data_IF_840426321285
#
_entry.id   IF_840426321285
#
_cell.length_a   1.000
_cell.length_b   1.000
_cell.length_c   1.000
_cell.angle_alpha   90.00
_cell.angle_beta   90.00
_cell.angle_gamma   90.00
#
_symmetry.space_group_name_H-M   'P 1'
#
loop_
_entity.id
_entity.type
_entity.pdbx_description
1 polymer ?
#
# COMPACT_ATOMS: atom_id res chain seq x y z
N UNK A 1 27.21 12.86 73.25
CA UNK A 1 27.25 11.90 71.78
C UNK A 1 26.62 12.78 71.08
N UNK A 2 28.06 13.03 69.61
CA UNK A 2 28.05 13.89 68.65
C UNK A 2 26.98 13.49 67.35
N UNK A 3 25.44 13.92 67.32
CA UNK A 3 25.02 13.16 65.99
C UNK A 3 26.26 13.89 64.66
N UNK A 4 25.85 13.22 63.64
CA UNK A 4 26.61 13.92 62.23
C UNK A 4 25.78 14.52 61.07
N UNK A 5 25.76 15.47 60.92
CA UNK A 5 24.58 15.41 59.39
C UNK A 5 25.13 14.47 58.16
N UNK A 6 24.17 14.34 57.99
CA UNK A 6 24.18 13.42 56.52
C UNK A 6 24.53 14.57 54.91
N UNK A 7 25.26 14.93 54.75
CA UNK A 7 25.73 15.46 53.24
C UNK A 7 24.85 15.19 52.26
N UNK A 8 23.55 15.96 52.03
CA UNK A 8 22.86 15.65 51.04
C UNK A 8 23.53 16.41 49.75
N UNK A 9 23.86 15.16 48.54
CA UNK A 9 24.26 16.07 47.54
C UNK A 9 23.01 16.29 46.44
N UNK A 10 22.92 17.37 46.98
CA UNK A 10 21.90 18.16 45.80
C UNK A 10 22.34 19.57 45.28
N UNK A 11 22.87 19.26 43.56
CA UNK A 11 23.40 20.68 43.07
C UNK A 11 24.32 19.83 41.59
N UNK A 12 23.06 18.69 40.94
CA UNK A 12 23.78 18.41 39.76
C UNK A 12 22.77 18.24 38.62
N UNK A 13 21.47 17.56 38.90
CA UNK A 13 20.92 17.18 38.26
C UNK A 13 19.87 18.43 37.58
N UNK A 14 19.87 19.54 38.27
CA UNK A 14 18.61 21.00 37.91
C UNK A 14 19.57 21.55 36.77
N UNK A 15 21.04 21.65 36.74
CA UNK A 15 21.50 21.98 35.79
C UNK A 15 21.35 21.84 34.53
N UNK A 16 21.62 20.43 34.02
CA UNK A 16 21.52 19.73 33.29
C UNK A 16 19.90 19.67 32.54
N UNK A 17 19.41 19.49 33.23
CA UNK A 17 17.73 19.55 32.41
C UNK A 17 17.39 20.99 32.76
N UNK A 18 17.81 22.32 32.55
CA UNK A 18 17.52 23.64 32.56
C UNK A 18 18.25 24.07 31.02
N UNK A 19 19.98 23.42 30.93
CA UNK A 19 20.34 23.51 29.97
C UNK A 19 19.59 22.97 28.75
N UNK A 20 19.41 21.98 28.58
CA UNK A 20 18.67 20.59 27.69
C UNK A 20 17.54 21.35 26.98
N UNK A 21 16.86 22.47 28.60
CA UNK A 21 15.67 22.55 28.12
C UNK A 21 15.62 24.80 27.02
N UNK A 22 17.08 25.06 27.55
CA UNK A 22 17.53 26.02 27.19
C UNK A 22 17.86 25.82 25.74
N UNK A 23 18.39 24.80 25.83
CA UNK A 23 19.10 24.44 23.92
C UNK A 23 18.22 23.71 22.94
N UNK A 24 16.67 23.11 23.69
CA UNK A 24 15.66 22.78 23.08
C UNK A 24 14.71 24.49 22.43
N UNK A 25 15.02 24.72 23.18
CA UNK A 25 14.14 26.38 23.29
C UNK A 25 14.87 27.40 22.06
N UNK A 26 16.41 27.12 21.90
CA UNK A 26 17.32 27.68 21.28
C UNK A 26 17.52 27.02 19.78
N UNK A 27 16.84 26.28 19.54
CA UNK A 27 16.75 25.66 18.07
C UNK A 27 17.94 24.75 17.96
N UNK A 28 19.09 24.60 18.94
CA UNK A 28 20.07 23.95 18.58
C UNK A 28 20.30 23.04 18.63
N UNK A 29 19.26 21.72 18.92
CA UNK A 29 18.76 20.71 18.43
C UNK A 29 17.93 20.42 16.96
N UNK A 30 19.06 21.09 16.05
CA UNK A 30 18.85 20.87 14.96
C UNK A 30 19.20 19.32 14.65
N UNK A 31 18.57 18.03 16.06
CA UNK A 31 18.54 17.09 14.98
C UNK A 31 18.10 16.92 13.64
N UNK A 32 19.79 17.20 12.59
CA UNK A 32 19.46 16.36 11.29
C UNK A 32 19.33 15.31 11.58
N UNK A 33 17.58 14.96 11.42
CA UNK A 33 17.28 13.98 11.69
C UNK A 33 17.63 13.01 10.04
N UNK A 34 19.15 13.52 9.63
CA UNK A 34 19.95 13.04 8.42
C UNK A 34 19.86 11.34 8.50
N UNK A 35 19.58 10.62 7.70
CA UNK A 35 19.85 9.34 7.78
C UNK A 35 18.30 8.89 8.15
N UNK A 36 18.25 7.24 8.05
CA UNK A 36 17.49 6.38 8.18
C UNK A 36 17.05 5.79 9.16
N UNK A 37 15.90 5.67 10.00
CA UNK A 37 15.69 5.04 11.23
C UNK A 37 14.15 4.15 11.40
N UNK A 38 14.12 3.16 11.85
CA UNK A 38 13.16 1.99 12.14
C UNK A 38 12.83 2.12 13.75
N UNK A 39 11.31 1.69 14.14
CA UNK A 39 10.86 1.87 15.36
C UNK A 39 9.67 1.04 15.33
N UNK A 40 9.79 0.09 16.06
CA UNK A 40 8.55 -0.79 16.67
C UNK A 40 7.91 -0.16 18.21
N UNK A 41 7.73 0.83 18.41
CA UNK A 41 7.61 1.20 19.42
C UNK A 41 6.21 2.05 19.54
N UNK A 42 6.25 2.04 18.35
CA UNK A 42 4.84 2.88 18.04
C UNK A 42 3.24 2.33 17.97
N UNK A 43 2.38 2.36 18.27
CA UNK A 43 1.40 1.55 18.08
C UNK A 43 -0.27 2.69 17.60
N UNK A 44 -0.82 2.44 16.61
CA UNK A 44 -2.18 3.39 16.25
C UNK A 44 -3.14 2.18 16.60
N UNK A 45 -4.02 3.09 17.56
CA UNK A 45 -5.52 2.43 17.95
C UNK A 45 -5.15 1.13 18.81
N UNK A 46 -4.34 0.76 19.16
CA UNK A 46 -3.96 -0.51 19.88
C UNK A 46 -3.36 -1.42 18.90
N UNK A 47 -3.20 -1.12 17.47
CA UNK A 47 -2.19 -1.88 16.62
C UNK A 47 -0.63 -2.01 16.67
N UNK A 48 -0.32 -2.71 16.80
CA UNK A 48 1.47 -2.14 16.81
C UNK A 48 1.95 -1.48 14.89
N UNK A 49 2.90 -0.97 15.04
CA UNK A 49 3.49 -0.44 14.24
C UNK A 49 4.94 -0.01 13.82
N UNK A 50 5.03 -1.40 12.88
CA UNK A 50 6.79 -0.77 12.64
C UNK A 50 6.53 1.03 11.44
N UNK A 51 7.28 1.65 12.22
CA UNK A 51 7.64 2.84 11.53
C UNK A 51 8.92 3.00 10.86
N UNK A 52 9.01 3.16 9.47
CA UNK A 52 10.36 3.40 8.93
C UNK A 52 10.36 5.13 7.99
N UNK A 53 11.27 5.46 8.38
CA UNK A 53 11.74 7.19 8.08
C UNK A 53 13.05 7.21 7.38
N UNK A 54 13.27 8.22 6.74
CA UNK A 54 14.21 8.75 6.49
C UNK A 54 13.93 10.13 6.40
N UNK A 55 15.30 11.49 5.69
CA UNK A 55 14.77 12.80 5.43
C UNK A 55 13.43 13.38 4.68
N UNK A 56 13.26 12.31 3.61
CA UNK A 56 12.09 12.53 2.88
C UNK A 56 10.96 12.19 2.81
N UNK A 57 10.92 10.54 3.48
CA UNK A 57 9.71 10.23 3.43
C UNK A 57 9.57 9.59 5.22
N UNK A 58 8.31 9.42 5.45
CA UNK A 58 8.00 8.43 6.46
C UNK A 58 6.85 7.71 5.96
N UNK A 59 6.93 6.14 6.40
CA UNK A 59 5.79 5.10 6.61
C UNK A 59 5.33 4.49 7.59
N UNK A 60 4.08 4.31 8.10
CA UNK A 60 3.94 3.39 8.98
C UNK A 60 3.10 2.41 8.51
N UNK A 61 3.45 0.96 8.77
CA UNK A 61 3.21 -0.53 8.64
C UNK A 61 2.30 -1.07 9.67
N UNK A 62 1.33 -1.00 9.70
CA UNK A 62 0.15 -2.15 10.67
C UNK A 62 0.59 -3.49 11.00
N UNK A 63 1.52 -4.11 11.84
CA UNK A 63 1.96 -5.45 11.71
C UNK A 63 0.65 -6.07 12.48
N UNK A 64 -0.47 -6.02 12.80
CA UNK A 64 -1.28 -6.58 13.55
C UNK A 64 -2.86 -6.12 12.57
N UNK A 65 -2.50 -5.60 11.32
CA UNK A 65 -3.19 -6.06 10.21
C UNK A 65 -3.13 -5.98 8.83
N UNK A 66 -2.56 -7.17 8.79
CA UNK A 66 -2.16 -7.46 7.37
C UNK A 66 -1.17 -6.71 6.66
N UNK A 67 0.03 -6.19 7.88
CA UNK A 67 1.21 -5.13 7.11
C UNK A 67 0.69 -4.32 6.35
N UNK A 68 -0.68 -3.69 6.63
CA UNK A 68 -1.38 -2.62 5.61
C UNK A 68 -0.52 -1.24 5.65
N UNK A 69 0.01 -0.30 4.90
CA UNK A 69 0.64 0.86 4.62
C UNK A 69 -0.02 1.51 4.88
N UNK A 70 -0.44 1.86 6.29
CA UNK A 70 -1.12 3.31 6.55
C UNK A 70 -1.10 4.07 5.82
N UNK A 71 0.32 4.64 6.24
CA UNK A 71 0.87 6.48 6.17
C UNK A 71 1.91 6.23 5.15
N UNK A 72 2.29 6.91 3.80
CA UNK A 72 3.09 7.18 2.72
C UNK A 72 3.16 9.21 2.69
N UNK A 73 4.12 9.07 3.51
CA UNK A 73 4.07 11.22 3.69
C UNK A 73 5.22 11.32 3.07
N UNK A 74 5.52 12.12 1.81
CA UNK A 74 6.54 13.05 1.52
C UNK A 74 6.77 14.53 2.28
N UNK A 75 7.33 13.95 3.55
CA UNK A 75 8.28 15.28 4.26
C UNK A 75 7.88 16.57 4.07
N UNK A 76 8.77 17.06 2.91
CA UNK A 76 8.77 18.47 2.02
C UNK A 76 7.66 18.96 2.17
N UNK A 77 6.27 18.42 1.71
CA UNK A 77 5.39 18.66 1.64
C UNK A 77 4.27 18.54 2.80
N UNK A 78 4.52 18.01 3.85
CA UNK A 78 3.51 17.28 5.04
C UNK A 78 2.24 16.39 3.90
N UNK A 79 2.89 15.76 2.91
CA UNK A 79 1.46 15.19 2.59
C UNK A 79 1.44 13.57 2.48
N UNK A 80 0.69 12.97 3.55
CA UNK A 80 0.00 12.24 2.99
C UNK A 80 -0.87 11.24 1.77
N UNK A 81 0.01 10.28 0.93
CA UNK A 81 -1.03 9.91 -0.63
C UNK A 81 -2.19 9.25 -0.24
N UNK A 82 -1.98 8.51 0.51
CA UNK A 82 -3.08 7.43 0.91
C UNK A 82 -4.26 8.10 1.07
N UNK A 83 -5.42 7.29 0.88
CA UNK A 83 -6.94 7.11 1.46
C UNK A 83 -7.16 6.97 2.93
N UNK A 84 -7.28 7.31 3.42
CA UNK A 84 -7.78 6.90 4.90
C UNK A 84 -9.74 7.36 4.77
N UNK A 85 -10.69 5.87 5.40
CA UNK A 85 -11.50 6.34 5.20
C UNK A 85 -12.09 6.86 6.35
N UNK A 86 -13.24 8.35 5.94
CA UNK A 86 -13.77 8.97 7.58
C UNK A 86 -14.19 8.35 8.67
N UNK A 87 -15.06 7.24 8.27
CA UNK A 87 -15.73 6.84 9.22
C UNK A 87 -15.04 5.56 9.88
N UNK A 88 -14.13 4.72 9.18
CA UNK A 88 -13.66 3.67 9.92
C UNK A 88 -12.24 4.15 10.39
N UNK A 89 -11.96 3.61 11.61
CA UNK A 89 -10.42 3.71 12.07
C UNK A 89 -10.20 2.67 12.03
N UNK A 90 -8.49 2.30 12.24
CA UNK A 90 -7.74 1.01 12.39
C UNK A 90 -7.95 0.22 13.39
N UNK A 91 -8.24 -0.49 13.31
CA UNK A 91 -8.27 -1.61 14.76
C UNK A 91 -8.39 -3.00 14.03
N UNK A 92 -8.02 -4.14 15.34
CA UNK A 92 -7.80 -5.59 14.94
C UNK A 92 -8.82 -6.14 14.33
N UNK A 93 -8.91 -7.23 13.25
CA UNK A 93 -10.02 -7.48 12.50
C UNK A 93 -10.47 -8.63 13.77
N UNK A 94 -11.90 -8.95 13.29
CA UNK A 94 -12.60 -10.08 14.08
C UNK A 94 -12.88 -10.87 12.56
N UNK A 95 -12.47 -12.34 13.27
CA UNK A 95 -12.36 -13.23 12.31
C UNK A 95 -14.07 -13.80 12.31
N UNK A 96 -14.40 -14.12 11.24
CA UNK A 96 -16.01 -14.81 11.34
C UNK A 96 -16.87 -13.51 10.66
N UNK A 97 -16.75 -12.69 11.06
CA UNK A 97 -17.90 -11.29 10.47
C UNK A 97 -18.71 -11.26 9.12
N UNK A 98 -19.77 -11.14 8.94
CA UNK A 98 -20.35 -10.78 7.22
C UNK A 98 -19.79 -9.63 7.07
N UNK A 99 -19.49 -9.77 5.97
CA UNK A 99 -19.34 -8.83 4.91
C UNK A 99 -17.83 -8.63 5.09
N UNK A 100 -16.72 -9.56 4.99
CA UNK A 100 -15.42 -9.51 4.99
C UNK A 100 -14.39 -8.04 5.74
N UNK A 101 -13.62 -7.93 4.77
CA UNK A 101 -12.80 -6.73 4.70
C UNK A 101 -13.92 -5.05 4.86
N UNK A 102 -14.57 -5.10 4.00
CA UNK A 102 -15.46 -3.95 3.57
C UNK A 102 -16.24 -3.28 4.84
N UNK A 103 -16.14 -4.01 5.78
CA UNK A 103 -16.44 -3.30 6.98
C UNK A 103 -15.36 -3.01 8.39
N UNK A 104 -14.54 -3.43 7.91
CA UNK A 104 -13.15 -2.89 8.63
C UNK A 104 -12.20 -2.55 7.52
N UNK A 105 -12.40 -1.92 6.53
CA UNK A 105 -11.35 -1.31 5.56
C UNK A 105 -11.03 -0.03 5.72
N UNK A 106 -10.52 0.97 6.26
CA UNK A 106 -9.91 2.00 6.76
C UNK A 106 -8.92 2.66 5.98
N UNK A 107 -8.53 2.41 4.23
CA UNK A 107 -7.34 2.69 3.84
C UNK A 107 -6.14 1.98 3.39
N UNK A 108 -5.06 2.71 2.74
CA UNK A 108 -4.00 2.59 2.94
C UNK A 108 -3.39 1.49 2.14
N UNK A 109 -2.69 1.03 2.09
CA UNK A 109 -2.43 -0.36 1.27
C UNK A 109 -2.46 -2.04 1.80
N UNK A 110 -3.22 -2.80 1.22
CA UNK A 110 -3.23 -3.64 1.85
C UNK A 110 -2.89 -4.28 0.65
N UNK A 111 -2.27 -5.87 1.36
CA UNK A 111 -2.54 -6.88 0.26
C UNK A 111 -3.21 -8.20 -0.24
N UNK A 112 -3.51 -8.17 -1.37
CA UNK A 112 -4.21 -9.38 -1.56
C UNK A 112 -3.73 -10.65 -1.84
N UNK A 113 -4.20 -11.35 -1.18
CA UNK A 113 -4.09 -13.44 -1.40
C UNK A 113 -4.66 -13.89 -0.79
N UNK A 114 -5.41 -14.60 -1.70
CA UNK A 114 -4.93 -15.39 -2.65
C UNK A 114 -6.34 -14.96 -3.73
N UNK A 115 -7.13 -14.02 -3.46
CA UNK A 115 -8.45 -13.49 -4.23
C UNK A 115 -8.50 -12.43 -4.15
N UNK A 116 -8.90 -11.23 -5.43
CA UNK A 116 -9.05 -9.82 -4.60
C UNK A 116 -10.73 -9.71 -4.49
N UNK A 117 -11.60 -10.52 -4.84
CA UNK A 117 -13.30 -10.38 -5.15
C UNK A 117 -13.54 -11.90 -4.30
N UNK A 118 -14.42 -12.03 -3.50
CA UNK A 118 -15.06 -13.59 -2.93
C UNK A 118 -15.41 -14.96 -4.13
N UNK A 119 -14.39 -15.37 -3.42
CA UNK A 119 -14.28 -16.88 -4.22
C UNK A 119 -14.51 -17.76 -3.56
N UNK A 120 -14.91 -19.01 -4.19
CA UNK A 120 -14.71 -20.41 -3.51
C UNK A 120 -13.75 -21.30 -4.90
N UNK A 121 -13.34 -21.65 -3.71
CA UNK A 121 -11.48 -22.50 -4.56
C UNK A 121 -11.38 -24.22 -3.30
N UNK A 122 -11.96 -24.94 -4.22
CA UNK A 122 -10.95 -26.21 -3.81
C UNK A 122 -12.34 -26.16 -2.11
N UNK A 123 -13.45 -26.03 -2.31
CA UNK A 123 -14.57 -26.09 -1.31
C UNK A 123 -14.07 -25.42 -0.18
N UNK A 124 -13.28 -24.22 -0.74
CA UNK A 124 -13.05 -23.19 0.70
C UNK A 124 -13.32 -21.40 0.22
N UNK A 125 -13.80 -21.10 1.12
CA UNK A 125 -14.37 -19.89 0.89
C UNK A 125 -13.49 -18.63 0.94
N UNK A 126 -13.10 -17.71 0.34
CA UNK A 126 -11.99 -16.57 0.36
C UNK A 126 -12.65 -15.73 0.07
N UNK A 127 -12.58 -14.20 1.12
CA UNK A 127 -13.24 -12.80 1.09
C UNK A 127 -12.85 -12.43 0.15
N UNK A 128 -13.49 -11.39 0.08
CA UNK A 128 -12.88 -9.79 -0.77
C UNK A 128 -11.46 -9.72 -0.26
N UNK A 129 -10.41 -9.30 -1.37
CA UNK A 129 -9.23 -9.08 -0.87
C UNK A 129 -8.28 -10.29 -0.15
N UNK A 130 -9.20 -11.32 0.13
CA UNK A 130 -7.90 -12.75 0.23
C UNK A 130 -8.23 -12.21 2.29
N UNK A 131 -7.33 -12.97 2.82
CA UNK A 131 -6.77 -13.02 3.96
C UNK A 131 -6.01 -12.44 4.77
N UNK A 132 -4.70 -12.31 4.26
CA UNK A 132 -3.86 -11.46 4.85
C UNK A 132 -3.97 -10.48 5.58
N UNK A 133 -4.91 -9.32 5.27
CA UNK A 133 -5.77 -8.25 5.63
C UNK A 133 -5.79 -8.58 7.01
N UNK A 134 -6.34 -9.95 7.89
CA UNK A 134 -6.51 -10.25 9.02
C UNK A 134 -5.32 -10.86 9.77
N UNK A 135 -4.43 -11.00 8.84
CA UNK A 135 -2.85 -11.68 9.80
C UNK A 135 -2.27 -10.57 10.44
N UNK A 136 -1.77 -11.59 11.75
CA UNK A 136 -0.49 -10.62 12.86
C UNK A 136 1.02 -11.17 11.75
N UNK A 137 1.58 -10.09 11.59
CA UNK A 137 2.71 -10.19 11.33
C UNK A 137 4.28 -10.28 12.25
N UNK A 138 4.92 -11.15 12.48
CA UNK A 138 6.08 -10.88 13.49
C UNK A 138 7.10 -9.73 12.34
N UNK A 139 7.84 -8.61 13.53
CA UNK A 139 8.70 -7.86 12.63
C UNK A 139 10.33 -7.67 13.86
N UNK A 140 11.12 -7.87 12.73
CA UNK A 140 12.44 -7.76 13.01
C UNK A 140 13.05 -6.68 12.35
N UNK A 141 14.05 -5.74 12.94
CA UNK A 141 14.48 -4.84 12.07
C UNK A 141 15.87 -5.34 11.98
N UNK A 142 16.56 -5.86 10.96
CA UNK A 142 17.81 -6.46 10.64
C UNK A 142 18.50 -5.73 10.05
N UNK A 143 18.12 -4.78 9.83
CA UNK A 143 19.28 -3.51 9.58
C UNK A 143 18.89 -2.20 10.01
N UNK A 144 19.98 -1.53 10.68
CA UNK A 144 19.42 -0.10 11.23
C UNK A 144 21.01 0.45 11.06
N UNK A 145 21.27 1.39 10.04
CA UNK A 145 22.32 2.29 10.14
C UNK A 145 21.49 3.85 9.84
N UNK A 146 22.67 4.89 9.37
CA UNK A 146 22.13 6.02 8.94
C UNK A 146 21.73 6.21 7.69
N UNK A 147 22.32 5.30 7.18
CA UNK A 147 22.55 5.03 5.55
C UNK A 147 21.39 4.49 4.68
N UNK A 148 21.21 3.41 6.00
CA UNK A 148 19.86 2.53 5.29
C UNK A 148 19.28 1.82 6.75
N UNK A 149 17.74 1.62 6.32
CA UNK A 149 17.10 0.68 7.20
C UNK A 149 16.66 -0.39 6.91
N UNK A 150 16.45 -1.82 6.93
CA UNK A 150 15.64 -2.99 6.67
C UNK A 150 15.08 -3.46 8.20
N UNK A 151 13.53 -3.67 7.36
CA UNK A 151 12.97 -5.02 8.53
C UNK A 151 12.49 -6.33 7.85
N UNK A 152 12.57 -7.34 8.58
CA UNK A 152 11.80 -8.69 7.79
C UNK A 152 10.76 -8.72 9.03
N UNK A 153 9.44 -8.85 8.08
CA UNK A 153 8.20 -9.22 8.38
C UNK A 153 7.91 -10.75 7.76
N UNK A 154 7.29 -11.74 8.64
CA UNK A 154 6.84 -12.81 8.50
C UNK A 154 5.65 -13.23 8.59
N UNK A 155 4.57 -14.03 8.28
CA UNK A 155 3.08 -14.31 8.84
C UNK A 155 2.96 -15.77 8.13
N UNK A 156 2.12 -16.31 7.90
CA UNK A 156 1.28 -17.71 7.17
C UNK A 156 -0.45 -17.24 6.84
N UNK A 157 -0.96 -17.19 6.21
CA UNK A 157 -2.48 -17.53 5.68
C UNK A 157 -2.87 -18.18 6.67
N UNK A 158 -4.44 -18.45 6.68
CA UNK A 158 -5.07 -19.59 8.11
C UNK A 158 -5.68 -20.73 6.67
N UNK A 159 -6.28 -19.99 5.90
CA UNK A 159 -7.17 -20.72 4.57
C UNK A 159 -6.21 -21.96 3.83
N UNK A 160 -5.56 -20.52 2.90
CA UNK A 160 -4.65 -21.26 2.02
C UNK A 160 -3.56 -21.29 2.43
N UNK A 161 -2.53 -22.22 1.64
CA UNK A 161 -1.20 -23.15 2.38
C UNK A 161 -0.18 -21.52 2.24
N UNK A 162 0.14 -20.84 2.53
CA UNK A 162 1.07 -19.68 2.10
C UNK A 162 1.99 -18.96 2.90
N UNK A 163 3.31 -19.14 3.59
CA UNK A 163 4.00 -18.31 4.38
C UNK A 163 4.58 -17.29 3.57
N UNK A 164 4.28 -15.82 3.96
CA UNK A 164 4.67 -15.11 3.43
C UNK A 164 5.73 -14.08 4.04
N UNK A 165 6.89 -13.47 3.57
CA UNK A 165 8.17 -12.73 4.26
C UNK A 165 8.31 -11.67 3.18
N UNK A 166 8.51 -10.72 4.10
CA UNK A 166 9.30 -9.43 3.29
C UNK A 166 10.23 -9.08 3.99
N UNK A 167 10.86 -8.15 3.44
CA UNK A 167 11.98 -7.09 3.27
C UNK A 167 11.85 -6.37 3.09
N UNK A 168 11.96 -5.00 4.45
CA UNK A 168 11.00 -3.79 3.98
C UNK A 168 11.95 -2.68 3.94
N UNK A 169 12.54 -2.04 2.87
CA UNK A 169 14.03 -1.10 3.32
C UNK A 169 13.45 0.42 2.93
N UNK A 170 14.50 1.02 3.62
CA UNK A 170 14.78 2.72 3.38
C UNK A 170 16.28 2.91 3.00
N UNK A 171 16.58 3.83 2.06
CA UNK A 171 18.03 4.07 1.68
C UNK A 171 18.04 5.70 1.87
N UNK A 172 19.07 6.02 2.90
CA UNK A 172 19.30 7.74 3.06
C UNK A 172 18.70 8.53 1.66
N UNK A 173 18.28 9.91 1.76
CA UNK A 173 18.16 10.36 0.46
C UNK A 173 17.23 10.17 -0.83
N UNK A 174 16.73 8.61 -0.35
CA UNK A 174 16.32 8.53 -1.75
C UNK A 174 14.45 8.35 -0.95
N UNK A 175 13.59 9.29 -1.78
CA UNK A 175 12.16 8.95 -1.65
C UNK A 175 11.60 7.65 -1.43
N UNK A 176 11.85 6.35 -1.08
CA UNK A 176 11.79 5.53 -2.17
C UNK A 176 11.73 4.11 -0.52
N UNK A 177 10.81 3.05 -0.89
CA UNK A 177 10.04 2.18 0.11
C UNK A 177 10.52 1.07 -1.24
N UNK A 178 11.29 0.38 -0.56
CA UNK A 178 11.85 -1.21 -1.60
C UNK A 178 10.80 -2.18 -0.54
N UNK A 179 9.98 -3.15 -0.71
CA UNK A 179 9.42 -4.35 -0.74
C UNK A 179 9.95 -5.57 -1.30
N UNK A 180 10.45 -6.62 -1.00
CA UNK A 180 10.92 -7.94 -1.53
C UNK A 180 9.86 -8.53 -0.83
N UNK A 181 9.26 -9.18 -1.50
CA UNK A 181 8.42 -10.75 -0.99
C UNK A 181 8.68 -12.23 -1.44
N UNK A 182 8.40 -12.43 -0.29
CA UNK A 182 8.71 -14.26 -0.96
C UNK A 182 7.01 -14.65 -0.50
N UNK A 183 6.49 -15.55 -1.43
CA UNK A 183 5.61 -16.21 -1.03
C UNK A 183 5.81 -17.67 -1.44
N UNK A 184 5.93 -18.57 -0.44
CA UNK A 184 5.92 -20.04 -0.07
C UNK A 184 4.53 -20.51 0.13
N UNK A 185 4.24 -21.73 -1.23
CA UNK A 185 3.45 -22.83 -0.76
C UNK A 185 4.29 -23.55 -0.07
N UNK A 186 3.43 -23.78 1.73
CA UNK A 186 4.01 -24.32 2.56
C UNK A 186 3.25 -25.97 2.33
N UNK A 187 1.94 -26.13 1.81
CA UNK A 187 1.17 -27.17 1.58
C UNK A 187 1.99 -28.11 0.95
N UNK A 188 0.71 -29.51 0.90
CA UNK A 188 1.13 -30.83 0.27
C UNK A 188 0.61 -31.06 -1.25
N UNK A 189 -0.07 -29.90 -1.97
CA UNK A 189 -0.67 -29.73 -3.30
C UNK A 189 -0.10 -28.40 -3.89
N UNK A 190 0.24 -28.13 -5.13
CA UNK A 190 0.30 -27.10 -5.71
C UNK A 190 -1.28 -26.32 -5.56
N UNK A 191 -1.39 -24.83 -5.28
CA UNK A 191 -2.18 -24.06 -5.26
C UNK A 191 -2.29 -22.74 -6.19
N UNK A 192 -3.13 -22.62 -6.61
CA UNK A 192 -3.52 -21.36 -7.59
C UNK A 192 -3.72 -20.23 -6.43
N UNK A 193 -3.44 -18.76 -7.38
CA UNK A 193 -3.80 -17.75 -6.16
C UNK A 193 -3.25 -16.28 -7.06
N UNK A 194 -4.29 -15.30 -6.97
CA UNK A 194 -4.36 -13.66 -7.09
C UNK A 194 -3.62 -13.40 -6.03
N UNK A 195 -2.20 -12.67 -6.59
CA UNK A 195 -1.63 -11.79 -5.66
C UNK A 195 -1.26 -10.34 -6.07
N UNK A 196 -1.43 -9.66 -4.97
CA UNK A 196 -0.74 -8.23 -5.52
C UNK A 196 -1.03 -6.97 -4.62
N UNK A 197 -0.79 -5.53 -4.81
CA UNK A 197 -1.39 -4.87 -3.27
C UNK A 197 -2.19 -3.90 -4.27
N UNK A 198 -3.16 -4.09 -2.77
CA UNK A 198 -4.28 -2.95 -3.01
C UNK A 198 -3.95 -1.50 -2.66
N UNK A 199 -4.00 -0.56 -3.59
CA UNK A 199 -2.98 0.58 -3.15
C UNK A 199 -4.18 1.42 -2.99
N UNK A 200 -4.47 2.07 -2.10
CA UNK A 200 -5.96 3.43 -2.45
C UNK A 200 -5.23 4.59 -1.99
N UNK A 201 -5.37 5.48 -2.82
CA UNK A 201 -5.30 7.23 -3.01
C UNK A 201 -6.44 8.00 -2.57
N UNK A 202 -6.40 8.79 -2.01
CA UNK A 202 -6.78 10.16 -1.64
C UNK A 202 -6.46 10.82 -2.81
N UNK A 203 -7.74 11.24 -3.29
CA UNK A 203 -7.73 12.22 -4.52
C UNK A 203 -8.26 13.81 -4.60
N UNK A 204 -8.37 14.24 -5.24
CA UNK A 204 -9.03 15.16 -5.65
C UNK A 204 -9.03 15.81 -7.80
N UNK A 205 -10.04 16.54 -7.95
CA UNK A 205 -10.05 16.64 -9.38
C UNK A 205 -8.92 17.25 -10.11
N UNK A 206 -8.04 17.76 -9.39
CA UNK A 206 -6.69 18.03 -9.89
C UNK A 206 -5.31 16.26 -10.12
N UNK A 207 -6.21 15.29 -9.81
CA UNK A 207 -5.07 14.32 -9.71
C UNK A 207 -5.15 13.67 -10.92
N UNK A 208 -4.19 13.18 -11.91
CA UNK A 208 -3.75 12.47 -12.52
C UNK A 208 -3.77 11.37 -12.75
N UNK A 209 -3.90 9.73 -13.42
CA UNK A 209 -3.46 8.25 -13.18
C UNK A 209 -2.64 7.73 -14.32
N UNK A 210 -1.21 8.16 -14.25
CA UNK A 210 -0.26 7.63 -15.38
C UNK A 210 -0.45 5.91 -14.98
N UNK A 211 -0.27 5.11 -16.10
CA UNK A 211 0.09 3.83 -16.14
C UNK A 211 0.46 3.63 -17.58
N UNK A 212 1.28 2.77 -17.88
CA UNK A 212 1.90 1.88 -19.26
C UNK A 212 0.46 1.15 -19.92
N UNK A 213 -0.55 1.33 -19.52
CA UNK A 213 -1.20 0.66 -20.01
C UNK A 213 -1.47 0.60 -21.58
N UNK A 214 -1.74 -0.95 -22.30
CA UNK A 214 -2.19 -0.63 -23.81
C UNK A 214 -4.13 -0.77 -23.88
N UNK A 215 -4.16 -1.87 -23.17
CA UNK A 215 -5.47 -2.91 -23.49
C UNK A 215 -6.43 -2.77 -21.93
N UNK A 216 -7.42 -2.55 -21.70
CA UNK A 216 -8.32 -2.34 -20.62
C UNK A 216 -9.28 -3.56 -20.91
N UNK A 217 -9.46 -3.78 -19.62
CA UNK A 217 -11.58 -4.33 -20.23
C UNK A 217 -12.12 -4.25 -18.85
N UNK A 218 -13.51 -3.92 -19.18
CA UNK A 218 -14.20 -3.53 -17.85
C UNK A 218 -14.28 -4.79 -17.15
N UNK A 219 -14.59 -4.78 -16.24
CA UNK A 219 -15.30 -5.99 -15.12
C UNK A 219 -16.84 -5.56 -15.09
N UNK A 220 -17.43 -6.92 -14.79
CA UNK A 220 -19.23 -6.81 -14.61
C UNK A 220 -19.38 -6.18 -13.13
N UNK A 221 -19.96 -4.89 -12.82
CA UNK A 221 -19.83 -4.24 -11.81
C UNK A 221 -21.15 -3.85 -11.84
N UNK A 222 -21.78 -3.93 -10.52
CA UNK A 222 -23.27 -3.03 -10.18
C UNK A 222 -22.89 -1.25 -10.73
N UNK A 223 -23.88 -0.75 -11.04
CA UNK A 223 -24.22 0.36 -11.02
C UNK A 223 -22.79 1.33 -12.07
N UNK A 224 -21.70 0.21 -13.13
CA UNK A 224 -21.14 0.40 -14.14
C UNK A 224 -21.76 1.25 -15.00
N UNK A 225 -21.28 2.16 -15.44
CA UNK A 225 -21.03 3.24 -16.74
C UNK A 225 -20.79 2.68 -17.83
N UNK A 226 -20.22 1.67 -17.94
CA UNK A 226 -19.54 1.14 -19.16
C UNK A 226 -20.40 -0.45 -19.45
N UNK A 227 -20.39 -0.97 -20.57
CA UNK A 227 -21.07 -2.36 -20.74
C UNK A 227 -19.60 -3.21 -20.25
N UNK A 228 -20.26 -4.21 -19.68
CA UNK A 228 -19.49 -5.84 -18.93
C UNK A 228 -18.89 -6.53 -20.16
N UNK A 229 -17.44 -6.60 -20.23
CA UNK A 229 -16.78 -7.12 -21.11
C UNK A 229 -16.32 -6.17 -22.22
N UNK A 230 -16.49 -4.89 -22.52
CA UNK A 230 -15.90 -3.90 -22.96
C UNK A 230 -14.21 -3.68 -23.10
N UNK A 231 -13.90 -3.67 -24.13
CA UNK A 231 -12.15 -3.56 -24.34
C UNK A 231 -11.91 -2.20 -25.16
N UNK A 232 -10.97 -1.60 -24.22
CA UNK A 232 -10.59 -0.30 -24.72
C UNK A 232 -8.80 0.16 -24.65
N UNK A 233 -8.42 1.15 -25.41
CA UNK A 233 -7.41 1.75 -25.58
C UNK A 233 -7.60 2.91 -24.12
N UNK A 234 -6.05 2.65 -23.01
CA UNK A 234 -6.30 3.18 -21.96
C UNK A 234 -5.64 4.83 -23.01
N UNK A 235 -6.18 5.77 -22.06
CA UNK A 235 -6.91 6.20 -21.19
C UNK A 235 -8.66 6.52 -21.45
N UNK A 236 -9.14 6.28 -22.65
CA UNK A 236 -9.54 7.03 -23.70
C UNK A 236 -10.90 5.89 -23.60
N UNK A 237 -12.19 5.80 -22.70
CA UNK A 237 -13.13 4.72 -23.32
C UNK A 237 -14.60 5.59 -23.76
N UNK A 238 -15.47 4.53 -23.94
CA UNK A 238 -17.06 5.25 -24.09
C UNK A 238 -17.72 4.48 -23.67
N UNK A 239 -18.46 5.56 -22.67
CA UNK A 239 -19.55 4.74 -21.87
C UNK A 239 -21.11 4.44 -22.20
N UNK A 240 -22.23 3.83 -21.39
CA UNK A 240 -23.26 3.26 -22.38
C UNK A 240 -24.16 4.41 -22.72
N UNK A 241 -23.83 5.60 -22.59
CA UNK A 241 -24.61 6.89 -23.25
C UNK A 241 -24.09 7.58 -24.50
N UNK A 242 -22.75 6.81 -24.90
CA UNK A 242 -22.00 6.89 -25.99
C UNK A 242 -21.35 8.46 -25.96
N UNK A 243 -21.01 8.76 -24.94
CA UNK A 243 -19.93 9.29 -23.95
C UNK A 243 -18.46 9.34 -23.99
N UNK A 244 -17.63 9.72 -24.44
CA UNK A 244 -16.08 9.75 -24.61
C UNK A 244 -15.70 10.46 -23.33
N UNK A 245 -14.57 9.86 -22.84
CA UNK A 245 -14.43 9.63 -21.60
C UNK A 245 -12.52 9.39 -21.12
N UNK A 246 -12.20 10.00 -20.06
CA UNK A 246 -10.63 10.13 -20.02
C UNK A 246 -10.69 9.82 -18.87
N UNK A 247 -10.41 8.29 -18.60
CA UNK A 247 -10.21 7.94 -17.30
C UNK A 247 -8.58 7.83 -16.88
N UNK A 248 -7.88 8.46 -17.28
CA UNK A 248 -6.45 9.11 -16.71
C UNK A 248 -6.98 10.47 -15.74
N UNK A 249 -8.06 11.45 -15.55
CA UNK A 249 -8.38 12.14 -15.24
C UNK A 249 -9.28 11.26 -13.56
N UNK A 250 -9.33 12.50 -12.48
CA UNK A 250 -10.13 12.04 -11.38
C UNK A 250 -11.13 13.25 -11.88
N UNK A 251 -12.36 12.61 -11.48
CA UNK A 251 -13.32 13.53 -11.65
C UNK A 251 -14.00 13.81 -10.37
N UNK A 252 -15.16 14.51 -10.41
CA UNK A 252 -15.37 15.32 -8.96
C UNK A 252 -16.13 14.48 -8.48
N UNK A 253 -16.86 14.33 -6.98
CA UNK A 253 -17.71 13.42 -6.42
C UNK A 253 -18.88 13.37 -7.01
N UNK A 254 -19.92 14.44 -7.59
CA UNK A 254 -20.47 14.65 -7.63
C UNK A 254 -20.78 13.54 -9.01
N UNK A 255 -19.96 13.35 -10.01
CA UNK A 255 -19.83 12.41 -10.91
C UNK A 255 -20.46 10.77 -10.73
N UNK A 256 -20.45 10.71 -9.48
CA UNK A 256 -21.65 9.45 -9.01
C UNK A 256 -20.87 8.04 -9.63
N UNK A 257 -19.79 7.77 -9.90
CA UNK A 257 -18.75 7.10 -10.81
C UNK A 257 -18.63 5.70 -9.82
N UNK A 258 -19.09 4.39 -10.23
CA UNK A 258 -18.12 3.57 -9.44
C UNK A 258 -18.23 2.19 -10.47
N UNK A 259 -16.60 2.23 -10.78
CA UNK A 259 -15.94 1.63 -11.70
C UNK A 259 -14.61 0.21 -11.01
N UNK A 260 -14.83 -0.84 -12.59
CA UNK A 260 -13.88 -2.07 -11.98
C UNK A 260 -13.37 -1.74 -13.86
N UNK A 261 -11.97 -1.67 -13.55
CA UNK A 261 -11.32 -2.39 -14.82
C UNK A 261 -9.90 -2.82 -14.87
N UNK A 262 -9.53 -3.77 -16.10
CA UNK A 262 -8.27 -4.07 -15.89
C UNK A 262 -7.43 -4.02 -16.95
N UNK A 263 -6.63 -3.58 -16.92
CA UNK A 263 -5.12 -3.49 -17.66
C UNK A 263 -4.54 -4.71 -17.95
N UNK A 264 -4.93 -5.05 -18.94
CA UNK A 264 -4.95 -6.66 -19.16
C UNK A 264 -3.23 -6.93 -20.17
N UNK A 265 -2.84 -5.95 -20.41
CA UNK A 265 -1.86 -5.51 -21.62
C UNK A 265 -0.99 -4.14 -20.93
N UNK A 266 0.03 -4.53 -20.47
CA UNK A 266 1.08 -4.03 -19.63
C UNK A 266 2.42 -3.53 -20.87
N UNK A 267 3.24 -2.37 -20.62
CA UNK A 267 4.15 -2.00 -21.95
C UNK A 267 5.20 -2.21 -20.64
N UNK A 268 5.34 -1.93 -19.61
CA UNK A 268 6.17 -1.66 -18.07
C UNK A 268 5.03 -1.97 -17.20
N UNK A 269 6.02 -2.11 -15.82
CA UNK A 269 5.58 -2.21 -14.67
C UNK A 269 5.62 -0.86 -13.52
N UNK A 270 4.72 -0.14 -14.16
CA UNK A 270 4.62 0.63 -12.71
C UNK A 270 3.66 1.73 -13.24
N UNK A 271 3.12 2.48 -12.38
CA UNK A 271 1.90 3.44 -12.35
C UNK A 271 1.89 4.57 -11.69
N UNK A 272 1.47 5.80 -11.54
CA UNK A 272 1.56 6.83 -10.71
C UNK A 272 0.14 7.64 -10.38
N UNK A 273 0.19 8.43 -9.45
CA UNK A 273 -1.30 8.83 -9.09
C UNK A 273 -0.55 10.56 -8.52
N UNK A 274 -0.76 11.18 -9.47
CA UNK A 274 -0.06 12.67 -9.65
C UNK A 274 -1.27 14.05 -9.45
N UNK A 275 -0.97 14.77 -8.02
CA UNK A 275 -1.64 16.28 -8.09
C UNK A 275 -0.80 16.85 -8.86
N UNK A 276 -1.45 17.04 -9.99
CA UNK A 276 -0.81 17.90 -11.28
C UNK A 276 -0.61 19.47 -10.71
N UNK A 277 -1.59 19.89 -9.66
CA UNK A 277 -1.39 21.26 -9.34
C UNK A 277 -0.38 21.23 -8.32
N UNK A 278 -0.50 20.73 -7.54
CA UNK A 278 0.78 20.37 -6.59
C UNK A 278 2.09 19.96 -6.89
N UNK A 279 2.07 19.63 -8.27
CA UNK A 279 3.21 19.03 -9.03
C UNK A 279 4.14 17.58 -8.14
N UNK A 280 3.06 16.83 -6.74
CA UNK A 280 3.28 15.79 -5.73
C UNK A 280 2.60 14.56 -6.59
N UNK A 281 3.31 13.59 -6.46
CA UNK A 281 2.77 12.20 -6.26
C UNK A 281 3.15 10.95 -5.78
N UNK A 282 2.54 9.72 -5.93
CA UNK A 282 3.35 8.20 -5.32
C UNK A 282 3.14 7.71 -6.61
N UNK A 283 4.26 6.66 -6.95
CA UNK A 283 4.11 6.40 -8.43
C UNK A 283 4.87 4.36 -7.16
N UNK A 284 4.07 3.61 -8.06
CA UNK A 284 4.94 1.98 -8.03
C UNK A 284 5.46 1.26 -9.01
N UNK A 285 6.72 0.87 -8.98
CA UNK A 285 7.16 -0.17 -9.78
C UNK A 285 7.28 -1.47 -9.55
N UNK A 286 7.52 -2.17 -10.38
CA UNK A 286 7.16 -3.68 -10.32
C UNK A 286 7.55 -4.64 -11.57
N UNK A 287 7.91 -5.67 -11.33
CA UNK A 287 8.48 -6.41 -12.39
C UNK A 287 7.20 -6.86 -13.16
N UNK A 288 6.73 -6.18 -14.47
CA UNK A 288 5.51 -6.93 -14.92
C UNK A 288 5.62 -8.57 -15.42
N UNK A 289 6.74 -9.01 -15.39
CA UNK A 289 6.53 -10.68 -15.47
C UNK A 289 5.99 -11.42 -14.28
N UNK A 290 5.97 -11.11 -13.09
CA UNK A 290 5.24 -10.89 -12.06
C UNK A 290 3.66 -10.63 -11.83
N UNK A 291 3.87 -8.97 -11.45
CA UNK A 291 2.67 -8.50 -11.65
C UNK A 291 2.55 -8.09 -13.16
N UNK A 292 1.56 -8.66 -14.00
CA UNK A 292 1.38 -8.61 -15.52
C UNK A 292 0.40 -7.49 -15.14
N UNK A 293 -0.67 -7.82 -14.47
CA UNK A 293 -1.95 -6.52 -14.53
C UNK A 293 -2.54 -5.30 -13.55
N UNK A 294 -2.66 -4.39 -13.96
CA UNK A 294 -3.57 -3.34 -13.21
C UNK A 294 -4.99 -3.55 -13.11
N UNK A 295 -5.42 -3.72 -11.64
CA UNK A 295 -6.77 -3.69 -11.64
C UNK A 295 -6.52 -1.91 -11.26
N UNK A 296 -7.91 -1.23 -11.36
CA UNK A 296 -8.47 -0.09 -11.82
C UNK A 296 -9.79 -0.24 -11.36
N UNK A 297 -9.62 1.02 -9.74
CA UNK A 297 -11.18 1.15 -9.17
C UNK A 297 -11.14 2.67 -9.05
N UNK A 298 -12.44 2.96 -9.66
CA UNK A 298 -12.60 4.12 -9.26
C UNK A 298 -14.05 4.26 -8.35
N UNK A 299 -14.06 5.30 -7.34
CA UNK A 299 -15.08 4.85 -6.57
C UNK A 299 -15.14 6.99 -6.00
N UNK A 300 -16.38 7.11 -7.24
CA UNK A 300 -16.65 8.98 -7.08
C UNK A 300 -17.97 9.06 -6.37
N UNK A 301 -18.17 8.55 -5.20
CA UNK A 301 -19.16 8.98 -4.52
C UNK A 301 -20.15 7.76 -4.42
N UNK A 302 -20.01 6.80 -5.07
CA UNK A 302 -21.01 5.43 -4.89
C UNK A 302 -20.78 4.84 -3.25
N UNK A 303 -19.12 4.12 -3.85
CA UNK A 303 -19.44 2.35 -2.70
C UNK A 303 -18.94 3.69 -1.41
N UNK A 304 -19.89 3.38 0.15
CA UNK A 304 -19.86 4.18 0.91
C UNK A 304 -19.69 5.77 0.83
N UNK A 305 -19.89 6.37 -0.31
CA UNK A 305 -19.69 7.76 0.33
C UNK A 305 -18.50 7.78 0.41
N UNK A 306 -17.56 7.16 0.07
CA UNK A 306 -15.93 7.22 -0.22
C UNK A 306 -15.63 8.16 -1.99
N UNK A 307 -14.73 8.97 -1.40
CA UNK A 307 -14.11 9.25 -3.18
C UNK A 307 -12.75 8.71 -2.81
N UNK A 308 -12.64 8.29 -3.33
CA UNK A 308 -10.97 7.61 -3.74
C UNK A 308 -10.26 6.81 -5.00
N UNK A 309 -9.08 6.37 -5.26
CA UNK A 309 -8.88 5.32 -6.21
C UNK A 309 -8.48 4.49 -5.69
N UNK A 310 -8.65 3.12 -6.19
CA UNK A 310 -7.26 2.33 -5.85
C UNK A 310 -6.47 1.62 -7.44
N UNK A 311 -5.20 1.40 -7.55
CA UNK A 311 -5.11 0.98 -8.57
C UNK A 311 -4.15 0.01 -7.87
N UNK A 312 -3.83 -1.50 -8.84
CA UNK A 312 -3.10 -2.54 -8.06
C UNK A 312 -2.70 -3.22 -8.72
N UNK A 313 -1.25 -3.03 -8.81
CA UNK A 313 -0.47 -4.20 -9.50
C UNK A 313 -0.65 -5.79 -9.01
N UNK A 314 -1.29 -6.13 -9.79
CA UNK A 314 -1.75 -8.03 -9.48
C UNK A 314 -1.10 -8.69 -10.24
N UNK A 315 -0.64 -9.97 -10.36
CA UNK A 315 -0.50 -11.11 -11.18
C UNK A 315 -1.45 -12.01 -12.31
N UNK A 316 -2.27 -11.25 -12.00
CA UNK A 316 -3.92 -11.65 -12.63
C UNK A 316 -5.17 -11.51 -12.69
N UNK A 317 -6.47 -11.80 -13.77
CA UNK A 317 -7.41 -11.41 -13.51
C UNK A 317 -8.36 -12.35 -14.18
N UNK A 318 -9.61 -12.50 -13.97
CA UNK A 318 -10.34 -11.43 -13.26
C UNK A 318 -10.41 -11.65 -11.41
N UNK A 319 -11.36 -10.66 -11.05
CA UNK A 319 -10.72 -10.32 -9.47
C UNK A 319 -10.89 -11.37 -8.55
N UNK A 320 -11.80 -12.47 -9.25
CA UNK A 320 -12.55 -13.84 -8.46
C UNK A 320 -11.35 -14.83 -8.76
N UNK A 321 -10.82 -15.37 -7.54
CA UNK A 321 -10.23 -16.51 -8.02
C UNK A 321 -9.89 -17.53 -9.24
N UNK A 322 -11.20 -18.05 -8.45
CA UNK A 322 -12.06 -19.39 -9.36
C UNK A 322 -12.24 -18.54 -10.95
N UNK A 323 -12.52 -17.85 -10.73
CA UNK A 323 -12.80 -17.25 -12.15
C UNK A 323 -11.07 -17.25 -13.69
N UNK A 324 -10.66 -16.38 -12.19
CA UNK A 324 -9.01 -16.12 -12.81
C UNK A 324 -8.12 -17.99 -13.04
N UNK A 325 -8.90 -18.70 -12.26
CA UNK A 325 -8.56 -20.13 -12.84
C UNK A 325 -9.09 -21.06 -13.90
N UNK A 326 -10.20 -20.59 -13.69
CA UNK A 326 -10.78 -20.85 -15.47
C UNK A 326 -10.25 -20.28 -16.41
N UNK A 327 -10.32 -18.72 -16.53
CA UNK A 327 -9.36 -18.60 -17.67
C UNK A 327 -7.95 -18.74 -17.92
N UNK A 328 -7.39 -19.67 -17.13
CA UNK A 328 -6.00 -19.52 -17.08
C UNK A 328 -4.77 -18.24 -16.72
N UNK A 329 -5.17 -17.44 -15.95
CA UNK A 329 -4.82 -15.94 -15.85
C UNK A 329 -4.40 -15.76 -14.24
N UNK A 330 -3.90 -16.70 -13.38
CA UNK A 330 -3.61 -16.59 -12.42
C UNK A 330 -1.79 -17.12 -12.09
N UNK A 331 -1.59 -16.83 -10.96
CA UNK A 331 -0.04 -17.80 -10.63
C UNK A 331 -0.49 -19.07 -9.96
N UNK A 332 0.82 -19.85 -10.00
CA UNK A 332 0.49 -21.17 -9.44
C UNK A 332 2.03 -21.54 -8.61
N UNK A 333 1.78 -22.21 -7.70
CA UNK A 333 3.33 -22.40 -7.04
C UNK A 333 2.95 -24.14 -6.52
N UNK A 334 3.61 -25.06 -6.99
CA UNK A 334 3.84 -26.51 -6.90
C UNK A 334 4.31 -26.69 -4.96
N UNK A 335 3.63 -27.21 -3.94
CA UNK A 335 4.16 -27.70 -3.04
C UNK A 335 5.41 -27.61 -2.80
N UNK A 336 5.89 -26.67 -1.89
CA UNK A 336 7.30 -26.53 -1.04
C UNK A 336 7.94 -25.47 -2.01
N UNK A 337 7.82 -24.87 -2.97
CA UNK A 337 7.81 -23.75 -4.09
C UNK A 337 7.77 -22.12 -3.74
N UNK A 338 8.17 -21.67 -4.08
CA UNK A 338 7.91 -19.78 -3.93
C UNK A 338 8.30 -19.04 -4.84
N UNK A 339 7.65 -18.10 -4.88
CA UNK A 339 7.46 -16.98 -5.83
C UNK A 339 8.32 -15.41 -4.85
N UNK A 340 8.98 -14.90 -5.70
CA UNK A 340 10.17 -13.96 -5.21
C UNK A 340 9.71 -12.60 -5.86
N UNK A 341 9.05 -11.09 -5.61
CA UNK A 341 8.96 -10.07 -6.46
C UNK A 341 9.40 -9.06 -5.05
N UNK A 342 9.92 -7.71 -6.02
CA UNK A 342 10.62 -7.08 -5.14
C UNK A 342 9.42 -5.72 -5.96
N UNK A 343 9.01 -4.87 -5.38
CA UNK A 343 8.43 -3.69 -5.37
C UNK A 343 9.05 -2.49 -4.63
N UNK A 344 8.95 -1.12 -5.26
CA UNK A 344 9.13 0.05 -4.86
C UNK A 344 8.11 1.17 -5.17
N UNK A 345 7.54 1.51 -3.90
CA UNK A 345 6.92 3.21 -3.97
C UNK A 345 7.71 4.16 -3.57
N UNK A 346 7.37 5.08 -4.88
CA UNK A 346 8.33 6.26 -5.15
C UNK A 346 7.15 7.26 -4.78
N UNK A 347 7.72 8.21 -3.80
CA UNK A 347 7.10 9.84 -3.41
C UNK A 347 8.05 10.79 -4.56
N UNK A 348 7.32 11.65 -4.94
CA UNK A 348 8.42 12.59 -6.03
C UNK A 348 7.27 14.12 -5.83
N UNK A 349 8.25 15.23 -6.19
CA UNK A 349 7.76 16.71 -6.52
C UNK A 349 8.55 17.21 -7.91
N UNK A 350 7.69 18.21 -7.95
CA UNK A 350 8.22 19.23 -9.15
C UNK A 350 7.45 18.68 -10.80
N UNK A 351 6.79 17.33 -10.83
CA UNK A 351 6.23 17.14 -11.74
C UNK A 351 4.80 17.16 -11.71
N UNK A 352 3.90 17.57 -12.59
CA UNK A 352 2.31 17.59 -13.33
C UNK A 352 1.88 16.80 -13.41
N UNK A 353 2.21 16.01 -14.45
CA UNK A 353 2.03 14.79 -14.80
C UNK A 353 3.15 13.50 -15.40
N UNK A 354 3.21 11.89 -15.15
CA UNK A 354 4.03 11.04 -15.28
C UNK A 354 3.82 10.40 -16.51
N UNK A 355 4.88 10.63 -17.27
CA UNK A 355 5.49 9.61 -18.54
C UNK A 355 5.86 7.98 -18.23
N UNK A 356 6.63 8.27 -17.61
CA UNK A 356 7.48 7.17 -17.35
C UNK A 356 8.43 7.29 -15.81
N UNK A 357 8.04 6.15 -14.97
CA UNK A 357 9.32 5.67 -13.63
C UNK A 357 10.05 4.46 -14.22
N UNK A 358 11.24 4.87 -14.26
CA UNK A 358 12.50 3.75 -14.64
C UNK A 358 12.44 2.54 -13.19
N UNK A 359 13.33 1.55 -13.15
CA UNK A 359 13.52 0.72 -12.34
C UNK A 359 14.25 0.92 -11.12
N UNK A 360 14.80 2.35 -11.02
CA UNK A 360 15.61 2.80 -10.71
C UNK A 360 14.99 4.02 -9.48
N UNK A 361 13.31 3.47 -9.93
CA UNK A 361 12.12 5.43 -9.48
C UNK A 361 12.64 6.48 -9.89
N UNK A 362 13.10 6.49 -10.92
CA UNK A 362 13.14 7.95 -11.61
C UNK A 362 11.87 8.03 -11.92
N UNK A 363 11.55 9.58 -11.88
CA UNK A 363 9.81 9.85 -12.37
C UNK A 363 10.49 10.82 -13.73
N UNK A 364 9.77 10.97 -14.30
CA UNK A 364 9.79 11.66 -15.61
C UNK A 364 8.65 12.11 -16.52
#
# INVERSE_FOLDING_TARGET
>A
MKSTPAHIARISDRDDSLKFRRDLLRGRWHLKLSGCRASLDFSLSGLRALLLENDLIRTAILLDRGGNIYEYILKSENHDFLFHHPRVRPKPPVLGTAGGIDNWWFGGIDEILPTAFLSTYRDEEYPIIGELWAQKYSCDIVKQSGDEVEAYVSTHTTISPFKVEKWIKLVAGEPRLRIRTRITNTGYRDFHFLWGYHNTFAVTPDHRIGMPARKMLVEDMPESSFEPGMEYEWPLAVNKSGRKMDLSKVLEPSALMYEYHYATELKEGWFAVTDSKKRIGLGMVFPKEVLSKIHLWLNYGIWRSCYNIGIYAMNGYPAALHKAVEHGVCSRLDAGKSLECEVSYVAYSGVSQVSHIDSNGKVN
#
